data_IF_758765669895
#
_entry.id   IF_758765669895
#
_cell.length_a   1.000
_cell.length_b   1.000
_cell.length_c   1.000
_cell.angle_alpha   90.00
_cell.angle_beta   90.00
_cell.angle_gamma   90.00
#
_symmetry.space_group_name_H-M   'P 1'
#
loop_
_entity.id
_entity.type
_entity.pdbx_description
1 polymer ?
#
# COMPACT_ATOMS: atom_id res chain seq x y z
N UNK A 1 -2.47 42.05 -15.44
CA UNK A 1 -3.19 41.24 -14.59
C UNK A 1 -1.82 41.10 -13.21
N UNK A 2 -1.84 41.77 -12.15
CA UNK A 2 -1.36 42.81 -11.31
C UNK A 2 -0.20 41.49 -11.17
N UNK A 3 1.08 42.03 -10.65
CA UNK A 3 2.56 41.08 -10.12
C UNK A 3 1.60 40.89 -8.73
N UNK A 4 0.88 41.80 -7.86
CA UNK A 4 0.45 41.33 -6.32
C UNK A 4 -0.32 39.95 -6.65
N UNK A 5 -1.23 39.65 -7.62
CA UNK A 5 -1.88 38.15 -7.88
C UNK A 5 -1.17 37.46 -7.77
N UNK A 6 0.00 37.44 -8.86
CA UNK A 6 0.68 36.27 -8.97
C UNK A 6 1.56 36.37 -7.75
N UNK A 7 1.92 37.25 -7.25
CA UNK A 7 3.01 36.79 -5.25
C UNK A 7 1.86 36.08 -4.11
N UNK A 8 0.64 35.76 -4.46
CA UNK A 8 -0.78 35.33 -3.66
C UNK A 8 -0.89 33.90 -4.25
N UNK A 9 -0.68 33.87 -5.54
CA UNK A 9 -0.78 31.89 -5.74
C UNK A 9 0.42 31.05 -5.59
N UNK A 10 0.53 30.37 -4.18
CA UNK A 10 1.46 29.09 -3.92
C UNK A 10 1.36 28.28 -4.70
N UNK A 11 2.00 27.53 -5.61
CA UNK A 11 1.95 26.11 -6.17
C UNK A 11 1.54 25.22 -5.23
N UNK A 12 1.16 24.62 -4.99
CA UNK A 12 0.42 23.01 -4.15
C UNK A 12 0.95 22.08 -4.48
N UNK A 13 2.17 21.32 -3.48
CA UNK A 13 2.96 20.26 -3.79
C UNK A 13 2.41 19.15 -3.03
N UNK A 14 1.61 18.45 -3.68
CA UNK A 14 0.90 17.49 -2.75
C UNK A 14 2.51 16.03 -2.74
N UNK A 15 2.51 15.65 -1.58
CA UNK A 15 3.22 14.40 -1.30
C UNK A 15 3.11 13.34 -0.61
N UNK A 16 2.76 12.19 -1.18
CA UNK A 16 2.49 11.01 -0.51
C UNK A 16 3.66 10.47 1.16
N UNK A 17 2.87 10.23 1.99
CA UNK A 17 4.04 9.97 2.95
C UNK A 17 4.53 8.55 2.40
N UNK A 18 3.83 7.54 2.56
CA UNK A 18 4.41 6.21 2.58
C UNK A 18 5.21 6.39 1.11
N UNK A 19 4.87 6.61 -0.15
CA UNK A 19 5.36 6.19 -1.64
C UNK A 19 6.39 7.33 -1.60
N UNK A 20 6.37 8.48 -1.10
CA UNK A 20 7.45 9.59 -1.21
C UNK A 20 8.43 10.08 -0.37
N UNK A 21 8.37 9.85 1.34
CA UNK A 21 8.80 9.97 1.86
C UNK A 21 9.79 9.09 2.83
N UNK A 22 8.92 7.63 2.67
CA UNK A 22 10.13 6.45 3.56
C UNK A 22 10.11 5.92 2.35
N UNK A 23 10.97 4.52 2.35
CA UNK A 23 11.85 3.47 1.85
C UNK A 23 11.42 1.85 1.66
N UNK A 24 10.04 2.45 1.22
CA UNK A 24 9.08 1.29 1.47
C UNK A 24 9.89 0.08 1.46
N UNK A 25 10.66 0.53 0.07
CA UNK A 25 11.65 -0.90 -0.44
C UNK A 25 12.55 -1.94 0.14
N UNK A 26 12.75 -1.42 1.91
CA UNK A 26 13.74 -1.74 2.59
C UNK A 26 12.70 -2.41 3.52
N UNK A 27 11.51 -2.24 3.29
CA UNK A 27 10.33 -2.85 4.44
C UNK A 27 9.61 -3.91 4.48
N UNK A 28 9.77 -3.73 2.86
CA UNK A 28 8.30 -4.70 1.98
C UNK A 28 8.55 -5.98 2.55
N UNK A 29 9.68 -6.69 2.23
CA UNK A 29 9.69 -8.33 2.76
C UNK A 29 9.46 -8.65 4.23
N UNK A 30 9.35 -7.29 5.36
CA UNK A 30 9.42 -7.77 6.43
C UNK A 30 7.21 -7.17 7.00
N UNK A 31 6.89 -6.29 5.77
CA UNK A 31 5.77 -6.43 5.78
C UNK A 31 4.87 -7.97 5.54
N UNK A 32 5.91 -8.27 4.25
CA UNK A 32 4.89 -9.43 3.27
C UNK A 32 5.23 -10.73 4.79
N UNK A 33 6.13 -10.52 5.69
CA UNK A 33 6.42 -11.74 6.46
C UNK A 33 5.02 -11.93 7.38
N UNK A 34 4.80 -10.42 7.54
CA UNK A 34 3.94 -10.15 8.62
C UNK A 34 2.49 -10.55 8.35
N UNK A 35 1.84 -10.44 6.93
CA UNK A 35 1.25 -11.17 6.08
C UNK A 35 1.02 -12.43 5.86
N UNK A 36 2.11 -12.91 5.46
CA UNK A 36 1.89 -14.73 5.48
C UNK A 36 1.65 -15.42 6.81
N UNK A 37 1.90 -14.51 7.92
CA UNK A 37 2.12 -15.13 9.18
C UNK A 37 0.52 -14.91 9.67
N UNK A 38 -0.69 -14.15 9.22
CA UNK A 38 -1.65 -13.40 9.36
C UNK A 38 -2.70 -14.63 8.73
N UNK A 39 -2.14 -14.23 7.83
CA UNK A 39 -2.82 -15.28 6.12
C UNK A 39 -2.98 -17.02 6.93
N UNK A 40 -1.81 -17.17 7.46
CA UNK A 40 -1.51 -18.89 7.49
C UNK A 40 -2.17 -19.21 8.71
N UNK A 41 -2.20 -18.47 10.22
CA UNK A 41 -2.43 -18.41 11.38
C UNK A 41 -3.93 -17.73 11.55
N UNK A 42 -4.60 -16.79 10.88
CA UNK A 42 -5.84 -16.32 10.89
C UNK A 42 -6.91 -16.53 10.70
N UNK A 43 -6.92 -16.25 8.66
CA UNK A 43 -7.71 -16.28 7.57
C UNK A 43 -8.04 -17.87 6.92
N UNK A 44 -6.88 -18.42 6.52
CA UNK A 44 -6.66 -19.73 5.78
C UNK A 44 -6.67 -20.82 6.48
N UNK A 45 -5.91 -20.18 7.44
CA UNK A 45 -5.18 -22.11 8.13
C UNK A 45 -4.72 -22.94 8.23
N UNK A 46 -4.16 -22.58 6.93
CA UNK A 46 -2.46 -23.71 6.65
C UNK A 46 -1.53 -23.07 6.60
N UNK A 47 -0.62 -23.76 6.37
CA UNK A 47 1.24 -24.09 6.46
C UNK A 47 1.79 -22.69 5.98
N UNK A 48 2.42 -21.46 6.65
CA UNK A 48 3.23 -20.28 6.11
C UNK A 48 3.82 -20.54 5.22
N UNK A 49 4.67 -21.44 4.52
CA UNK A 49 5.59 -21.90 3.80
C UNK A 49 4.68 -21.70 2.35
N UNK A 50 3.30 -22.28 2.66
CA UNK A 50 2.22 -22.87 1.49
C UNK A 50 2.07 -21.12 1.19
N UNK A 51 2.06 -20.12 1.97
CA UNK A 51 1.61 -18.82 1.24
C UNK A 51 2.54 -18.31 0.69
N UNK A 52 3.75 -18.86 1.25
CA UNK A 52 5.09 -17.78 1.04
C UNK A 52 5.29 -18.12 -0.60
N UNK A 53 5.19 -19.72 -0.92
CA UNK A 53 5.53 -20.18 -2.32
C UNK A 53 4.65 -19.42 -2.98
N UNK A 54 3.22 -19.85 -2.81
CA UNK A 54 2.03 -18.72 -3.32
C UNK A 54 2.10 -17.59 -3.89
N UNK A 55 2.13 -16.47 -3.01
CA UNK A 55 3.49 -15.19 -3.16
C UNK A 55 4.29 -15.00 -4.58
N UNK A 56 5.34 -15.67 -3.91
CA UNK A 56 6.19 -15.68 -4.88
C UNK A 56 6.34 -16.25 -6.32
N UNK A 57 5.34 -17.05 -6.74
CA UNK A 57 5.28 -17.52 -7.88
C UNK A 57 3.84 -16.22 -8.76
N UNK A 58 3.25 -15.93 -7.70
CA UNK A 58 2.04 -14.62 -8.12
C UNK A 58 2.77 -13.23 -7.93
N UNK A 59 4.22 -13.22 -7.76
CA UNK A 59 4.48 -11.51 -7.76
C UNK A 59 5.69 -12.33 -8.84
N UNK A 60 6.28 -13.39 -9.23
CA UNK A 60 7.45 -13.44 -10.43
C UNK A 60 6.44 -12.96 -12.02
N UNK A 61 5.04 -13.66 -11.68
CA UNK A 61 4.01 -13.58 -12.98
C UNK A 61 3.43 -11.98 -13.18
N UNK A 62 3.56 -11.33 -12.18
CA UNK A 62 3.12 -9.98 -11.99
C UNK A 62 4.26 -9.05 -12.49
N UNK A 63 5.52 -9.35 -12.08
CA UNK A 63 7.05 -8.77 -12.48
C UNK A 63 7.44 -8.97 -13.58
N UNK A 64 6.80 -9.89 -14.60
CA UNK A 64 6.74 -10.39 -16.03
C UNK A 64 6.18 -9.37 -16.89
N UNK A 65 4.78 -8.58 -16.20
CA UNK A 65 4.02 -7.62 -17.17
C UNK A 65 3.34 -7.19 -16.13
N UNK A 66 3.93 -5.92 -15.29
CA UNK A 66 3.35 -4.93 -14.01
C UNK A 66 2.16 -4.16 -14.59
N UNK A 67 2.18 -3.74 -15.70
CA UNK A 67 0.97 -2.89 -16.31
C UNK A 67 -0.21 -3.20 -16.33
N UNK A 68 -0.42 -4.93 -16.31
CA UNK A 68 -1.59 -5.59 -16.67
C UNK A 68 -2.61 -6.02 -14.99
N UNK A 69 -1.37 -5.72 -14.01
CA UNK A 69 -2.09 -6.15 -12.71
C UNK A 69 -2.00 -4.77 -11.90
N UNK A 70 -2.96 -4.33 -11.36
CA UNK A 70 -3.24 -3.27 -10.34
C UNK A 70 -3.82 -3.81 -9.42
N UNK A 71 -3.62 -2.56 -8.24
CA UNK A 71 -4.46 -2.30 -7.09
C UNK A 71 -5.35 -2.22 -7.31
N UNK A 72 -6.47 -2.72 -6.95
CA UNK A 72 -7.99 -2.98 -7.17
C UNK A 72 -8.54 -2.41 -6.25
N UNK A 73 -9.49 -1.55 -5.76
CA UNK A 73 -10.33 -1.11 -4.67
C UNK A 73 -12.18 -0.85 -5.46
N UNK A 74 -12.74 -1.46 -5.26
CA UNK A 74 -14.15 -2.14 -5.93
C UNK A 74 -14.45 -1.80 -7.30
N UNK A 75 -13.36 -2.54 -7.81
CA UNK A 75 -13.12 -3.30 -8.98
C UNK A 75 -12.77 -2.01 -10.40
N UNK A 76 -11.73 -0.80 -9.39
CA UNK A 76 -11.61 0.20 -9.82
C UNK A 76 -10.20 0.13 -9.65
N UNK A 77 -9.51 0.39 -10.82
CA UNK A 77 -7.50 0.27 -10.70
C UNK A 77 -7.26 1.65 -9.73
N UNK A 78 -6.84 1.30 -8.66
CA UNK A 78 -6.32 2.61 -7.69
C UNK A 78 -4.82 3.11 -8.38
N UNK A 79 -4.11 2.02 -8.22
CA UNK A 79 -2.74 2.08 -9.06
C UNK A 79 -2.17 0.95 -9.64
N UNK A 80 -0.80 0.91 -10.27
CA UNK A 80 -0.05 -0.26 -10.82
C UNK A 80 0.71 -0.97 -10.11
N UNK A 81 0.98 -2.11 -10.59
CA UNK A 81 1.70 -3.22 -9.58
C UNK A 81 3.53 -2.70 -9.18
N UNK A 82 3.45 -1.61 -10.06
CA UNK A 82 5.17 -1.11 -9.96
C UNK A 82 5.10 0.68 -10.03
N UNK A 83 4.18 1.02 -9.17
CA UNK A 83 4.29 1.99 -8.87
C UNK A 83 5.15 2.27 -7.08
N UNK A 84 5.06 1.40 -6.50
CA UNK A 84 5.73 1.60 -4.96
C UNK A 84 6.20 -0.18 -4.84
N UNK A 85 6.65 -0.49 -3.73
CA UNK A 85 7.30 -1.78 -3.29
C UNK A 85 6.54 -2.06 -2.27
N UNK A 86 5.21 -1.57 -1.59
CA UNK A 86 4.33 -1.70 -0.64
C UNK A 86 2.89 -2.00 -1.11
N UNK A 87 2.90 -0.91 -3.02
CA UNK A 87 1.99 -1.48 -3.53
C UNK A 87 1.79 -2.74 -4.26
N UNK A 88 3.50 -3.05 -5.04
CA UNK A 88 3.51 -4.54 -5.34
C UNK A 88 3.23 -5.76 -4.39
N UNK A 89 3.53 -5.49 -2.68
CA UNK A 89 3.27 -6.46 -1.93
C UNK A 89 1.82 -6.78 -1.82
N UNK A 90 1.01 -5.35 -2.22
CA UNK A 90 -0.91 -5.50 -2.03
C UNK A 90 -1.25 -6.59 -3.15
N UNK A 91 -1.12 -5.79 -4.45
CA UNK A 91 -1.48 -6.74 -5.65
C UNK A 91 -0.87 -8.04 -5.85
N UNK A 92 0.18 -8.40 -5.23
CA UNK A 92 0.40 -9.51 -5.32
C UNK A 92 -0.17 -10.29 -4.35
N UNK A 93 -0.64 -9.91 -3.36
CA UNK A 93 -1.44 -10.46 -2.13
C UNK A 93 -2.86 -10.86 -2.68
N UNK A 94 -3.19 -9.65 -3.26
CA UNK A 94 -4.65 -9.55 -3.58
C UNK A 94 -4.59 -10.29 -4.72
N UNK A 95 -4.49 -10.67 -5.91
CA UNK A 95 -4.01 -11.97 -7.22
C UNK A 95 -3.89 -12.61 -6.88
N UNK A 96 -3.08 -13.59 -5.67
CA UNK A 96 -2.91 -14.77 -4.84
C UNK A 96 -4.43 -15.02 -4.75
N UNK A 97 -4.67 -14.01 -3.55
CA UNK A 97 -5.89 -14.61 -2.98
C UNK A 97 -7.05 -14.71 -4.12
N UNK A 98 -7.36 -13.85 -4.70
CA UNK A 98 -8.88 -13.71 -5.81
C UNK A 98 -8.41 -15.23 -6.96
N UNK A 99 -7.13 -15.61 -7.36
CA UNK A 99 -6.67 -16.75 -8.20
C UNK A 99 -7.08 -17.92 -7.73
N UNK A 100 -6.70 -18.27 -6.43
CA UNK A 100 -6.99 -19.31 -5.56
C UNK A 100 -8.49 -19.13 -4.75
N UNK A 101 -9.07 -19.97 -5.13
CA UNK A 101 -10.48 -21.04 -5.01
C UNK A 101 -10.72 -20.83 -3.35
N UNK A 102 -10.15 -21.51 -2.93
CA UNK A 102 -9.68 -22.37 -1.81
C UNK A 102 -9.62 -21.14 -0.89
N UNK A 103 -8.53 -19.90 -1.28
CA UNK A 103 -8.17 -19.02 -0.24
C UNK A 103 -9.72 -17.59 -0.54
N UNK A 104 -9.89 -17.03 -1.90
CA UNK A 104 -11.31 -16.80 -2.07
C UNK A 104 -12.22 -17.30 -1.02
N UNK A 105 -12.83 -18.42 -0.82
CA UNK A 105 -13.76 -19.14 0.24
C UNK A 105 -13.59 -18.59 1.32
N UNK A 106 -12.19 -18.99 1.92
CA UNK A 106 -11.59 -18.46 3.51
C UNK A 106 -11.76 -17.21 3.53
N UNK A 107 -11.36 -16.37 2.73
CA UNK A 107 -11.90 -14.96 2.97
C UNK A 107 -12.98 -14.16 3.05
N UNK A 108 -13.53 -14.97 2.04
CA UNK A 108 -15.73 -14.55 1.97
C UNK A 108 -15.93 -15.05 3.11
N UNK A 109 -15.14 -15.99 3.72
CA UNK A 109 -16.13 -16.37 5.15
C UNK A 109 -15.13 -15.58 6.21
N UNK A 110 -14.41 -15.09 6.33
CA UNK A 110 -13.93 -14.35 7.30
C UNK A 110 -14.06 -13.17 7.35
N UNK A 111 -14.02 -12.24 6.63
CA UNK A 111 -14.59 -10.98 6.17
C UNK A 111 -16.45 -11.13 6.03
N UNK A 112 -17.35 -11.00 6.57
CA UNK A 112 -18.46 -11.46 6.60
C UNK A 112 -18.82 -9.78 6.67
N UNK A 113 -19.88 -9.62 5.57
CA UNK A 113 -20.63 -7.79 5.12
C UNK A 113 -19.71 -6.92 5.65
N UNK A 114 -19.02 -6.51 4.66
CA UNK A 114 -18.55 -5.08 4.67
C UNK A 114 -18.69 -4.57 3.34
N UNK A 115 -18.12 -3.00 3.51
CA UNK A 115 -18.76 -2.16 2.53
C UNK A 115 -17.85 -2.24 1.21
N UNK A 116 -16.83 -3.19 1.36
CA UNK A 116 -16.04 -3.34 0.29
C UNK A 116 -16.16 -4.68 -0.23
N UNK A 117 -15.30 -5.65 -1.12
CA UNK A 117 -15.31 -6.91 -1.78
C UNK A 117 -14.56 -7.75 -0.58
N UNK A 118 -14.99 -8.52 -0.39
CA UNK A 118 -13.86 -9.37 0.63
C UNK A 118 -12.02 -9.24 0.41
N UNK A 119 -11.98 -9.53 -0.59
CA UNK A 119 -10.55 -9.52 -1.06
C UNK A 119 -9.68 -8.06 -1.34
N UNK A 120 -10.49 -7.40 -1.77
CA UNK A 120 -9.89 -5.78 -1.25
C UNK A 120 -10.01 -5.65 0.47
N UNK A 121 -10.80 -5.71 1.48
CA UNK A 121 -11.08 -5.58 2.80
C UNK A 121 -9.65 -6.65 3.48
N UNK A 122 -10.15 -7.97 2.71
CA UNK A 122 -8.21 -8.40 3.49
C UNK A 122 -7.02 -8.11 3.01
N UNK A 123 -6.73 -7.13 1.59
CA UNK A 123 -5.95 -6.95 1.22
C UNK A 123 -5.09 -5.57 2.16
N UNK A 124 -6.37 -5.26 2.35
CA UNK A 124 -6.39 -3.53 2.88
C UNK A 124 -6.08 -3.27 4.53
N UNK A 125 -7.09 -4.89 5.41
CA UNK A 125 -6.61 -5.49 6.62
C UNK A 125 -5.40 -5.62 6.98
N UNK A 126 -4.84 -6.68 6.12
CA UNK A 126 -3.81 -7.34 5.73
C UNK A 126 -2.55 -6.06 6.09
N UNK A 127 -2.77 -5.10 5.32
CA UNK A 127 -1.71 -3.64 4.84
C UNK A 127 -1.53 -2.73 6.04
N UNK A 128 -2.62 -2.65 6.69
CA UNK A 128 -2.85 -1.99 7.97
C UNK A 128 -2.26 -2.33 9.16
N UNK A 129 -2.80 -3.62 9.83
CA UNK A 129 -2.13 -4.55 10.88
C UNK A 129 -1.21 -4.39 10.93
N UNK A 130 -0.50 -4.43 9.77
CA UNK A 130 0.90 -5.27 9.39
C UNK A 130 1.82 -4.08 9.79
N UNK A 131 1.47 -2.86 8.38
CA UNK A 131 2.15 -1.55 8.56
C UNK A 131 2.30 -1.09 9.94
N UNK A 132 1.37 -1.24 10.91
CA UNK A 132 1.16 -0.05 11.73
C UNK A 132 2.31 -1.21 12.69
N UNK A 133 2.84 -2.26 12.55
CA UNK A 133 4.14 -3.04 13.58
C UNK A 133 5.52 -2.38 13.11
N UNK A 134 5.41 -1.55 11.90
CA UNK A 134 6.81 -1.19 11.50
C UNK A 134 7.17 -0.04 11.28
N UNK A 135 8.07 0.04 11.94
CA UNK A 135 8.60 1.60 12.25
C UNK A 135 8.89 2.45 10.97
N UNK A 136 8.85 3.18 10.68
CA UNK A 136 8.70 3.98 9.03
C UNK A 136 10.17 4.47 8.94
N UNK A 137 11.28 4.12 7.96
CA UNK A 137 12.55 4.25 7.63
C UNK A 137 12.24 5.70 6.80
N UNK A 138 12.63 6.84 6.82
CA UNK A 138 12.48 8.15 6.25
C UNK A 138 13.74 7.73 4.77
N UNK A 139 13.53 8.19 3.97
CA UNK A 139 15.18 8.52 2.51
C UNK A 139 15.66 9.57 3.32
N UNK A 140 16.86 9.48 2.37
CA UNK A 140 17.73 10.40 3.17
C UNK A 140 17.28 12.01 2.75
N UNK A 141 17.68 13.04 3.50
CA UNK A 141 17.68 14.35 2.73
C UNK A 141 15.47 14.78 3.41
N UNK A 142 14.85 14.05 3.48
CA UNK A 142 13.80 13.94 3.84
C UNK A 142 12.83 15.31 4.83
N UNK A 143 13.78 15.36 5.66
CA UNK A 143 13.64 16.32 6.75
C UNK A 143 14.29 17.65 6.20
N UNK A 144 15.74 17.83 5.47
CA UNK A 144 16.17 19.15 4.87
C UNK A 144 14.86 19.40 4.19
N UNK A 145 14.79 18.56 2.86
CA UNK A 145 13.55 18.91 1.87
C UNK A 145 12.33 19.50 2.46
N UNK A 146 11.92 18.73 2.96
CA UNK A 146 10.36 19.14 3.98
C UNK A 146 10.63 20.68 4.80
N UNK A 147 11.72 20.74 5.38
CA UNK A 147 12.05 22.17 5.95
C UNK A 147 12.21 23.23 4.47
N UNK A 148 13.21 22.76 3.29
CA UNK A 148 13.01 23.86 2.44
C UNK A 148 11.85 23.75 1.40
N UNK A 149 10.94 23.24 1.68
CA UNK A 149 9.82 23.16 1.28
C UNK A 149 8.86 24.11 1.21
N UNK A 150 8.69 23.69 3.33
CA UNK A 150 7.95 24.80 3.86
C UNK A 150 8.40 26.09 4.14
N UNK A 151 9.51 26.75 3.81
CA UNK A 151 10.13 27.70 4.03
C UNK A 151 9.96 28.68 2.57
N UNK A 152 9.78 27.49 1.54
CA UNK A 152 9.99 28.41 0.09
C UNK A 152 8.51 28.87 -0.24
N UNK A 153 8.88 30.87 -0.48
CA UNK A 153 7.84 31.15 -0.24
C UNK A 153 6.85 31.09 -1.61
N UNK A 154 6.93 30.63 -2.98
CA UNK A 154 5.65 30.01 -3.37
C UNK A 154 5.65 28.73 -3.62
N UNK A 155 5.63 27.99 -2.61
CA UNK A 155 5.11 26.42 -2.69
C UNK A 155 4.19 26.32 -1.22
N UNK A 156 3.62 25.41 -1.41
CA UNK A 156 2.69 24.96 -0.12
C UNK A 156 2.71 23.59 0.00
N UNK A 157 3.83 23.05 0.44
CA UNK A 157 3.76 21.05 1.16
C UNK A 157 2.36 20.85 1.53
N UNK A 158 1.45 19.60 1.07
CA UNK A 158 0.61 19.21 1.34
C UNK A 158 0.87 17.64 1.53
N UNK A 159 1.15 17.06 3.26
CA UNK A 159 1.42 16.17 3.12
C UNK A 159 0.00 14.97 3.22
N UNK A 160 0.07 13.76 2.55
CA UNK A 160 -0.87 13.14 2.71
C UNK A 160 -0.92 12.08 3.34
N UNK A 161 -1.60 11.56 4.07
CA UNK A 161 -1.12 9.88 4.71
C UNK A 161 -2.35 9.59 4.39
N UNK A 162 -2.43 8.63 3.67
CA UNK A 162 -3.96 7.82 3.36
C UNK A 162 -3.63 6.21 4.23
N UNK A 163 -4.25 6.61 5.17
CA UNK A 163 -4.27 5.45 6.42
C UNK A 163 -5.78 6.00 7.01
N UNK A 164 -6.67 4.95 6.79
CA UNK A 164 -8.02 4.96 7.71
C UNK A 164 -7.73 4.39 8.80
N UNK A 165 -7.48 5.47 10.04
CA UNK A 165 -6.77 5.28 11.45
C UNK A 165 -8.56 5.11 11.96
N UNK A 166 -9.65 4.00 11.65
CA UNK A 166 -10.54 3.41 12.17
C UNK A 166 -10.09 2.81 13.66
N UNK A 167 -8.77 3.67 14.77
CA UNK A 167 -8.29 3.11 15.56
C UNK A 167 -8.81 4.43 16.79
N UNK A 168 -10.27 4.49 17.30
CA UNK A 168 -11.30 5.35 18.15
C UNK A 168 -12.09 4.32 18.40
#
# INVERSE_FOLDING_TARGET
MDEKIRSKIRIKVIIDFDGTLTQEEKQVNQLAELAFETLSKEILKIHKEKVRKDYQNTKQKILAKPYKYTWKVNGISACYSNEGAFVLNTVTIQEMLSKNKFYKKCVENFFDKLDYDPITECTNYLFHKNSALLKPIFRNRVKETLIELIKHPHIQPIVMTNSKTDFL
#
